data_IF_961099769269
#
_entry.id   IF_961099769269
#
_cell.length_a   1.000
_cell.length_b   1.000
_cell.length_c   1.000
_cell.angle_alpha   90.00
_cell.angle_beta   90.00
_cell.angle_gamma   90.00
#
_symmetry.space_group_name_H-M   'P 1'
#
loop_
_entity.id
_entity.type
_entity.pdbx_description
1 polymer ?
#
# COMPACT_ATOMS: atom_id res chain seq x y z
N UNK A 1 9.24 25.38 -4.17
CA UNK A 1 9.06 23.95 -2.73
C UNK A 1 8.91 22.97 -3.99
N UNK A 2 9.44 22.05 -3.50
CA UNK A 2 8.99 20.40 -3.69
C UNK A 2 7.42 20.47 -4.03
N UNK A 3 7.21 19.51 -5.01
CA UNK A 3 5.51 19.39 -5.04
C UNK A 3 5.71 17.94 -4.50
N UNK A 4 4.61 17.35 -4.28
CA UNK A 4 4.34 16.01 -3.22
C UNK A 4 3.02 15.76 -4.46
N UNK A 5 3.56 14.60 -4.60
CA UNK A 5 1.99 13.50 -5.10
C UNK A 5 1.73 12.89 -4.38
N UNK A 6 0.99 12.02 -3.55
CA UNK A 6 0.13 11.31 -3.10
C UNK A 6 -0.05 9.77 -3.99
N UNK A 7 0.69 8.76 -3.72
CA UNK A 7 0.65 7.67 -4.62
C UNK A 7 -0.20 6.38 -4.01
N UNK A 8 -1.02 7.08 -3.01
CA UNK A 8 -1.94 6.02 -2.01
C UNK A 8 -3.48 6.21 -2.44
N UNK A 9 -3.96 5.12 -2.46
CA UNK A 9 -5.61 4.76 -1.88
C UNK A 9 -5.73 5.24 -0.93
N UNK A 10 -7.37 5.35 -0.98
CA UNK A 10 -8.47 5.98 -0.06
C UNK A 10 -8.12 4.35 1.11
N UNK A 11 -8.22 4.12 2.41
CA UNK A 11 -8.80 2.87 3.22
C UNK A 11 -10.14 3.28 2.94
N UNK A 12 -10.98 2.71 2.67
CA UNK A 12 -12.69 2.45 2.65
C UNK A 12 -13.09 1.52 3.29
N UNK A 13 -14.07 1.95 3.47
CA UNK A 13 -15.21 0.55 4.11
C UNK A 13 -15.81 -0.35 2.88
N UNK A 14 -15.48 -1.42 2.86
CA UNK A 14 -15.68 -2.35 2.03
C UNK A 14 -14.79 -2.66 0.76
N UNK A 15 -13.63 -2.17 0.84
CA UNK A 15 -12.16 -2.36 0.05
C UNK A 15 -12.08 -3.33 -0.14
N UNK A 16 -11.85 -4.16 -1.11
CA UNK A 16 -11.02 -5.47 -1.34
C UNK A 16 -9.58 -5.61 -0.48
N UNK A 17 -9.51 -6.53 -0.16
CA UNK A 17 -8.34 -7.02 0.41
C UNK A 17 -7.73 -8.23 -0.17
N UNK A 18 -6.21 -8.11 -0.68
CA UNK A 18 -6.02 -9.23 -1.19
C UNK A 18 -5.71 -10.17 -0.03
N UNK A 19 -5.54 -11.95 -0.68
CA UNK A 19 -5.58 -12.39 0.24
C UNK A 19 -6.48 -12.77 0.96
N UNK A 20 -7.42 -11.51 1.60
CA UNK A 20 -8.25 -12.16 2.70
C UNK A 20 -9.64 -11.94 2.09
N UNK A 21 -10.62 -13.16 3.03
CA UNK A 21 -11.86 -12.96 3.18
C UNK A 21 -12.63 -12.02 3.43
N UNK A 22 -11.99 -11.11 4.44
CA UNK A 22 -12.48 -9.96 5.11
C UNK A 22 -12.29 -8.63 4.52
N UNK A 23 -13.53 -7.77 4.23
CA UNK A 23 -13.05 -6.47 3.75
C UNK A 23 -12.75 -5.57 4.73
N UNK A 24 -12.25 -4.79 4.41
CA UNK A 24 -12.16 -3.13 5.46
C UNK A 24 -12.91 -2.87 6.00
N UNK A 25 -12.95 -2.37 7.19
CA UNK A 25 -14.42 -2.16 7.87
C UNK A 25 -13.89 -0.93 8.87
N UNK A 26 -14.53 -0.19 9.34
CA UNK A 26 -14.11 1.31 9.59
C UNK A 26 -15.37 1.41 10.73
N UNK A 27 -14.85 1.54 12.11
CA UNK A 27 -16.13 1.57 13.34
C UNK A 27 -15.73 3.29 13.78
N UNK A 28 -16.82 3.83 13.24
CA UNK A 28 -17.10 5.10 14.65
C UNK A 28 -16.77 4.77 16.34
N UNK A 29 -16.43 4.06 16.50
CA UNK A 29 -16.20 3.89 18.27
C UNK A 29 -16.35 5.18 19.65
N UNK A 30 -15.97 6.71 18.54
CA UNK A 30 -16.69 7.91 19.54
C UNK A 30 -17.30 8.55 18.55
N UNK A 31 -18.59 9.20 18.53
CA UNK A 31 -18.92 10.59 17.80
C UNK A 31 -18.44 11.56 19.23
N UNK A 32 -18.70 12.73 18.16
CA UNK A 32 -18.34 13.78 19.41
C UNK A 32 -19.64 13.79 20.42
N UNK A 33 -21.13 13.50 20.27
CA UNK A 33 -21.80 13.73 21.04
C UNK A 33 -21.88 12.88 22.37
N UNK A 34 -21.00 11.43 21.59
CA UNK A 34 -20.95 10.53 22.72
C UNK A 34 -19.71 10.10 23.61
N UNK A 35 -18.41 10.71 23.40
CA UNK A 35 -17.43 10.19 24.34
C UNK A 35 -17.56 10.31 25.68
N UNK A 36 -18.21 10.88 26.44
CA UNK A 36 -18.31 10.98 27.61
C UNK A 36 -18.96 9.91 28.23
N UNK A 37 -20.18 9.24 27.52
CA UNK A 37 -20.93 8.33 28.08
C UNK A 37 -19.82 7.04 28.03
N UNK A 38 -19.55 7.00 26.67
CA UNK A 38 -18.84 5.11 26.46
C UNK A 38 -17.41 5.32 26.85
N UNK A 39 -16.34 6.34 26.97
CA UNK A 39 -15.47 6.01 27.77
C UNK A 39 -15.94 5.37 29.52
N UNK A 40 -16.79 6.09 30.48
CA UNK A 40 -17.15 5.55 31.16
C UNK A 40 -17.83 4.58 31.19
N UNK A 41 -18.72 3.66 30.01
CA UNK A 41 -19.18 2.45 30.14
C UNK A 41 -17.82 1.14 29.76
N UNK A 42 -16.87 1.77 29.30
CA UNK A 42 -15.90 0.81 28.56
C UNK A 42 -14.97 0.43 29.90
N UNK A 43 -14.36 1.79 30.82
CA UNK A 43 -13.96 1.69 32.05
C UNK A 43 -14.68 0.67 32.88
N UNK A 44 -15.82 1.00 33.25
CA UNK A 44 -16.65 0.10 34.10
C UNK A 44 -16.43 -1.23 33.16
N UNK A 45 -16.74 -1.46 32.62
CA UNK A 45 -16.72 -3.16 31.82
C UNK A 45 -15.29 -3.67 31.76
N UNK A 46 -14.18 -2.81 31.83
CA UNK A 46 -12.76 -2.93 31.95
C UNK A 46 -12.54 -3.34 33.46
N UNK A 47 -13.63 -3.06 34.72
CA UNK A 47 -13.31 -3.26 36.30
C UNK A 47 -12.39 -2.36 36.92
N UNK A 48 -12.30 -0.85 35.64
CA UNK A 48 -11.48 -0.18 35.96
C UNK A 48 -12.53 1.33 37.04
N UNK A 49 -11.49 0.97 37.88
CA UNK A 49 -12.33 2.11 39.13
C UNK A 49 -12.12 3.67 38.45
N UNK A 50 -13.84 3.94 37.94
CA UNK A 50 -14.32 5.43 37.30
C UNK A 50 -13.90 6.46 38.18
N UNK A 51 -12.96 6.41 39.58
CA UNK A 51 -12.13 7.44 40.57
C UNK A 51 -11.08 7.44 40.40
N UNK A 52 -10.44 6.58 39.75
CA UNK A 52 -8.41 6.76 39.15
C UNK A 52 -8.82 8.63 38.74
N UNK A 53 -7.45 9.31 39.42
CA UNK A 53 -7.42 10.27 39.14
C UNK A 53 -7.45 10.98 37.25
N UNK A 54 -6.77 9.90 36.97
CA UNK A 54 -6.60 10.18 35.42
C UNK A 54 -8.34 10.18 34.78
N UNK A 55 -8.75 9.45 35.34
CA UNK A 55 -10.56 9.47 34.54
C UNK A 55 -11.44 10.65 34.77
N UNK A 56 -11.02 10.56 36.45
CA UNK A 56 -11.79 11.62 37.15
C UNK A 56 -11.43 13.15 36.30
N UNK A 57 -10.08 13.18 36.28
CA UNK A 57 -9.74 14.50 35.85
C UNK A 57 -9.65 14.85 34.13
N UNK A 58 -9.93 13.64 32.98
CA UNK A 58 -10.41 13.52 31.73
C UNK A 58 -11.65 13.92 31.67
N UNK A 59 -12.57 13.44 32.75
CA UNK A 59 -14.21 13.33 32.81
C UNK A 59 -14.89 14.55 33.15
N UNK A 60 -13.92 15.46 34.33
CA UNK A 60 -14.07 16.52 34.61
C UNK A 60 -13.87 17.65 33.77
N UNK A 61 -12.71 17.56 33.03
CA UNK A 61 -12.51 18.45 31.79
C UNK A 61 -13.45 18.57 30.88
N UNK A 62 -14.10 16.86 30.74
CA UNK A 62 -15.22 17.61 29.87
C UNK A 62 -16.68 17.99 30.35
N UNK A 63 -16.74 17.76 31.30
CA UNK A 63 -18.15 18.33 32.11
C UNK A 63 -18.03 19.68 32.14
N UNK A 64 -17.14 20.68 32.01
CA UNK A 64 -16.30 21.64 33.01
C UNK A 64 -16.84 22.63 31.66
N UNK A 65 -16.95 22.81 30.59
CA UNK A 65 -17.42 23.09 29.72
C UNK A 65 -16.65 23.28 27.99
N UNK A 66 -17.22 22.02 27.68
CA UNK A 66 -16.28 21.61 26.28
C UNK A 66 -17.95 21.02 25.61
N UNK A 67 -18.43 22.04 25.21
CA UNK A 67 -19.85 21.77 24.44
C UNK A 67 -20.07 22.04 23.33
N UNK A 68 -18.78 21.45 22.22
CA UNK A 68 -19.14 22.35 21.36
C UNK A 68 -17.46 21.30 20.29
N UNK A 69 -16.99 20.61 20.64
CA UNK A 69 -15.58 19.87 20.22
C UNK A 69 -15.15 18.85 20.67
N UNK A 70 -15.91 18.05 21.03
CA UNK A 70 -14.88 16.31 21.21
C UNK A 70 -14.38 15.69 20.61
N UNK A 71 -13.04 15.25 20.74
CA UNK A 71 -12.51 14.66 19.69
C UNK A 71 -12.80 13.17 19.13
N UNK A 72 -13.28 12.34 17.86
CA UNK A 72 -14.07 11.80 17.53
C UNK A 72 -13.00 10.85 17.25
N UNK A 73 -12.72 9.34 17.60
CA UNK A 73 -12.06 8.28 17.39
C UNK A 73 -12.91 7.36 16.15
N UNK A 74 -11.70 6.78 15.19
CA UNK A 74 -12.20 5.50 14.76
C UNK A 74 -11.88 4.05 15.03
N UNK A 75 -12.06 2.72 15.06
CA UNK A 75 -11.27 1.69 14.87
C UNK A 75 -11.23 1.48 13.37
N UNK A 76 -9.78 0.73 13.18
CA UNK A 76 -9.94 0.69 11.64
C UNK A 76 -9.32 -1.31 11.41
N UNK A 77 -10.34 -1.62 11.05
CA UNK A 77 -9.57 -3.58 11.02
C UNK A 77 -9.50 -3.14 9.36
N UNK A 78 -8.21 -3.39 9.07
CA UNK A 78 -7.44 -3.40 7.91
C UNK A 78 -6.26 -4.92 7.49
N UNK A 79 -6.15 -5.39 6.64
CA UNK A 79 -5.28 -6.21 6.34
C UNK A 79 -3.93 -5.69 6.34
N UNK A 80 -2.76 -6.12 6.69
CA UNK A 80 -1.55 -5.99 6.45
C UNK A 80 -1.16 -5.47 4.90
N UNK A 81 -1.66 -6.55 3.80
CA UNK A 81 -1.74 -6.45 2.80
C UNK A 81 -3.33 -5.52 1.91
N UNK A 82 -3.24 -4.70 2.39
CA UNK A 82 -4.16 -3.77 1.68
C UNK A 82 -4.44 -2.21 2.84
N UNK A 83 -4.83 -1.34 1.85
CA UNK A 83 -4.98 -1.23 0.51
C UNK A 83 -4.08 -0.93 -0.27
N UNK A 84 -3.50 0.28 -0.27
CA UNK A 84 -2.02 0.85 -0.51
C UNK A 84 -0.97 -0.21 0.21
N UNK A 85 0.25 -1.00 -0.16
CA UNK A 85 1.03 -1.54 0.81
C UNK A 85 1.92 -1.73 0.69
N UNK A 86 2.95 -1.99 1.81
CA UNK A 86 4.40 -2.49 0.94
C UNK A 86 4.61 -3.85 1.83
N UNK A 87 4.92 -4.98 1.11
CA UNK A 87 5.58 -6.37 1.68
C UNK A 87 6.57 -6.53 2.03
N UNK A 88 6.63 -6.94 3.07
CA UNK A 88 8.12 -7.28 3.85
C UNK A 88 9.12 -9.02 3.22
N UNK A 89 10.02 -8.68 3.42
CA UNK A 89 10.92 -10.19 2.43
C UNK A 89 10.16 -11.43 3.37
N UNK A 90 10.38 -11.15 5.06
CA UNK A 90 9.87 -12.54 4.96
C UNK A 90 8.08 -13.33 4.87
N UNK A 91 7.44 -12.75 3.82
CA UNK A 91 6.11 -12.69 3.13
C UNK A 91 5.53 -13.96 2.79
N UNK A 92 6.61 -14.40 1.44
CA UNK A 92 6.86 -15.80 0.89
C UNK A 92 8.19 -15.95 1.90
N UNK A 93 8.90 -15.36 2.17
CA UNK A 93 10.34 -16.38 2.57
C UNK A 93 10.62 -16.50 4.28
N UNK A 94 9.90 -17.49 4.43
CA UNK A 94 9.53 -17.88 5.69
C UNK A 94 10.93 -18.30 6.86
N UNK A 95 11.68 -18.14 6.21
CA UNK A 95 13.06 -18.41 6.96
C UNK A 95 13.81 -17.02 6.66
N UNK A 96 13.40 -16.25 6.18
CA UNK A 96 13.81 -14.44 6.84
C UNK A 96 13.80 -14.10 8.25
N UNK A 97 14.54 -13.36 7.84
CA UNK A 97 14.66 -12.90 9.66
C UNK A 97 13.89 -11.21 9.47
N UNK A 98 13.47 -10.54 8.02
CA UNK A 98 13.09 -9.60 7.22
C UNK A 98 11.52 -9.27 7.72
N UNK A 99 11.03 -9.37 9.08
CA UNK A 99 9.52 -8.80 9.27
C UNK A 99 9.30 -7.00 8.78
N UNK A 100 8.70 -6.96 8.58
CA UNK A 100 8.47 -5.39 8.24
C UNK A 100 8.78 -4.38 9.74
N UNK A 101 8.89 -4.83 10.80
CA UNK A 101 9.60 -3.66 11.31
C UNK A 101 11.06 -3.89 11.80
N UNK A 102 11.37 -4.79 11.39
CA UNK A 102 13.21 -5.47 11.23
C UNK A 102 13.69 -5.00 10.00
N UNK A 103 12.83 -4.55 8.77
CA UNK A 103 13.27 -3.81 7.36
C UNK A 103 14.05 -3.02 7.56
N UNK A 104 15.85 -2.48 6.69
CA UNK A 104 15.99 -1.16 6.99
C UNK A 104 15.24 0.16 6.28
N UNK A 105 15.43 0.81 6.90
CA UNK A 105 14.50 2.21 6.79
C UNK A 105 15.00 3.16 5.42
N UNK A 106 16.35 3.22 5.27
CA UNK A 106 16.59 3.20 3.59
C UNK A 106 15.85 2.38 2.06
N UNK A 107 14.86 1.66 2.79
CA UNK A 107 14.80 0.50 1.49
C UNK A 107 13.12 1.07 1.24
N UNK A 108 13.09 2.61 2.17
CA UNK A 108 11.56 3.06 2.19
C UNK A 108 11.75 4.68 1.54
N UNK A 109 12.75 4.80 1.11
CA UNK A 109 12.97 5.88 0.84
C UNK A 109 14.38 6.13 -0.18
N UNK A 110 14.03 6.56 -1.52
CA UNK A 110 15.18 6.71 -2.22
C UNK A 110 14.56 7.11 -3.75
N UNK A 111 15.69 7.00 -4.62
CA UNK A 111 15.53 7.39 -6.24
C UNK A 111 14.13 6.50 -6.70
N UNK A 112 13.08 6.55 -7.54
CA UNK A 112 12.08 6.12 -8.09
C UNK A 112 12.23 6.42 -9.71
N UNK A 113 11.97 5.86 -10.66
CA UNK A 113 11.20 5.92 -11.79
C UNK A 113 10.12 5.36 -11.86
N UNK A 114 9.09 5.87 -12.95
CA UNK A 114 7.46 5.47 -13.00
C UNK A 114 7.35 5.27 -14.44
N UNK A 115 7.07 3.93 -15.14
CA UNK A 115 7.11 3.63 -16.63
C UNK A 115 5.25 3.66 -16.98
N UNK A 116 5.07 3.71 -17.70
CA UNK A 116 3.51 3.75 -18.70
C UNK A 116 3.24 2.48 -19.33
N UNK A 117 2.97 1.18 -18.29
CA UNK A 117 2.74 0.28 -19.59
C UNK A 117 0.95 -0.12 -19.23
N UNK A 118 0.54 1.32 -19.62
CA UNK A 118 -1.38 1.27 -19.85
C UNK A 118 -1.70 0.98 -20.52
N UNK A 119 -0.86 0.93 -22.08
CA UNK A 119 -0.44 0.42 -23.17
C UNK A 119 -0.97 -1.33 -23.29
N UNK A 120 -0.46 -1.97 -22.10
CA UNK A 120 -0.31 -3.34 -21.62
C UNK A 120 -1.87 -3.83 -21.03
N UNK A 121 -2.61 -4.64 -21.93
CA UNK A 121 -4.07 -5.09 -21.45
C UNK A 121 -4.50 -6.82 -21.42
N UNK A 122 -4.47 -6.89 -20.29
CA UNK A 122 -5.11 -8.32 -20.11
C UNK A 122 -5.89 -9.16 -20.99
N UNK A 123 -5.23 -10.49 -21.69
CA UNK A 123 -4.18 -11.19 -20.40
C UNK A 123 -3.05 -11.01 -20.91
N UNK A 124 -2.80 -10.49 -21.42
CA UNK A 124 -1.23 -10.05 -21.51
C UNK A 124 -0.56 -9.91 -20.52
N UNK A 125 0.83 -10.29 -20.16
CA UNK A 125 1.77 -9.80 -18.93
C UNK A 125 2.21 -8.40 -19.40
N UNK A 126 3.09 -8.04 -18.54
CA UNK A 126 4.44 -6.95 -18.56
C UNK A 126 5.40 -7.95 -18.81
N UNK A 127 6.00 -7.86 -20.05
CA UNK A 127 6.91 -8.32 -20.77
C UNK A 127 8.57 -7.71 -20.53
N UNK A 128 9.38 -7.94 -20.77
CA UNK A 128 10.86 -7.75 -20.71
C UNK A 128 10.88 -6.46 -22.09
N UNK A 129 10.37 -6.79 -22.79
CA UNK A 129 10.58 -6.21 -24.22
C UNK A 129 9.14 -4.60 -23.91
N UNK A 130 8.01 -4.67 -23.10
CA UNK A 130 7.42 -3.65 -22.73
C UNK A 130 8.32 -3.24 -21.74
N UNK A 131 8.82 -3.43 -20.96
CA UNK A 131 9.86 -2.42 -19.74
C UNK A 131 10.99 -1.29 -20.52
N UNK A 132 11.76 -2.19 -21.29
CA UNK A 132 12.55 -1.80 -22.74
C UNK A 132 11.81 -0.87 -23.26
N UNK A 133 11.12 -0.96 -23.95
CA UNK A 133 10.41 -0.30 -25.01
C UNK A 133 10.06 1.39 -24.10
N UNK A 134 9.47 1.46 -22.69
CA UNK A 134 8.80 2.01 -21.94
C UNK A 134 10.41 3.03 -21.83
N UNK A 135 11.61 2.59 -21.39
CA UNK A 135 12.62 3.22 -20.42
C UNK A 135 12.93 3.56 -21.70
N UNK A 136 13.31 3.16 -23.16
CA UNK A 136 13.52 3.65 -23.98
C UNK A 136 12.62 5.10 -25.02
N UNK A 137 11.44 5.12 -24.67
CA UNK A 137 10.31 5.97 -25.05
C UNK A 137 10.45 7.48 -24.20
N UNK A 138 10.47 6.55 -23.15
CA UNK A 138 10.68 7.83 -21.60
C UNK A 138 12.18 8.79 -21.20
N UNK A 139 13.38 7.62 -22.02
CA UNK A 139 14.55 8.32 -22.00
C UNK A 139 15.05 8.48 -20.20
N UNK A 140 14.80 7.07 -19.90
CA UNK A 140 14.87 6.59 -18.55
C UNK A 140 16.05 5.02 -18.85
N UNK A 141 16.89 5.03 -17.81
CA UNK A 141 17.11 4.15 -17.59
C UNK A 141 17.22 3.64 -15.57
N UNK A 142 17.11 2.32 -15.25
CA UNK A 142 16.73 1.99 -13.95
C UNK A 142 18.27 2.07 -13.80
N UNK A 143 18.55 2.76 -12.08
CA UNK A 143 20.01 3.15 -11.95
C UNK A 143 19.53 2.13 -10.14
N UNK A 144 20.94 1.51 -9.65
CA UNK A 144 21.12 0.90 -8.65
C UNK A 144 20.44 1.43 -7.65
N UNK A 145 19.84 0.69 -7.09
CA UNK A 145 18.84 0.91 -5.95
C UNK A 145 17.44 1.80 -6.03
N UNK A 146 17.38 2.13 -7.46
CA UNK A 146 15.93 2.87 -7.92
C UNK A 146 14.88 1.67 -7.72
N UNK A 147 13.67 2.55 -7.08
CA UNK A 147 12.55 1.80 -6.90
C UNK A 147 11.75 2.14 -8.51
N UNK A 148 10.95 1.26 -8.86
CA UNK A 148 10.21 1.11 -10.05
C UNK A 148 8.77 0.85 -10.17
N UNK A 149 8.09 2.07 -10.15
CA UNK A 149 6.48 1.95 -10.53
C UNK A 149 6.36 1.52 -11.59
N UNK A 150 4.80 0.64 -12.10
CA UNK A 150 4.58 0.14 -12.56
C UNK A 150 3.37 0.85 -13.01
N UNK A 151 2.86 1.62 -13.93
CA UNK A 151 1.47 2.30 -14.14
C UNK A 151 0.56 1.58 -15.26
N UNK A 152 -0.07 0.61 -14.54
CA UNK A 152 -0.64 -0.13 -15.43
C UNK A 152 -2.03 -0.05 -16.37
N UNK A 153 -2.70 1.32 -15.49
CA UNK A 153 -4.02 1.53 -15.79
C UNK A 153 -5.12 1.35 -14.87
N UNK A 154 -4.46 -0.13 -14.28
CA UNK A 154 -5.47 -1.22 -13.81
C UNK A 154 -6.24 -0.38 -12.38
N UNK A 155 -5.97 -0.04 -11.62
CA UNK A 155 -6.46 1.03 -10.90
C UNK A 155 -7.27 2.17 -11.16
N UNK A 156 -6.65 2.91 -11.93
CA UNK A 156 -7.39 3.73 -12.37
C UNK A 156 -9.06 3.48 -13.30
N UNK A 157 -8.79 2.92 -14.28
CA UNK A 157 -9.57 2.52 -14.79
C UNK A 157 -10.96 1.48 -14.13
N UNK A 158 -10.31 0.61 -13.25
CA UNK A 158 -11.07 -0.34 -13.12
C UNK A 158 -11.67 -0.81 -11.60
N UNK A 159 -10.63 0.10 -10.70
CA UNK A 159 -11.04 0.46 -9.22
C UNK A 159 -12.57 0.73 -8.90
N UNK A 160 -13.31 0.14 -8.12
CA UNK A 160 -14.61 0.73 -7.85
C UNK A 160 -15.30 -0.33 -6.72
N UNK A 161 -16.24 0.29 -5.83
CA UNK A 161 -16.46 -0.05 -4.63
C UNK A 161 -17.85 -0.70 -4.66
N UNK A 162 -18.75 0.04 -5.66
CA UNK A 162 -20.27 0.47 -6.42
C UNK A 162 -20.64 -0.73 -7.60
N UNK A 163 -19.34 -0.59 -8.26
CA UNK A 163 -19.52 -1.17 -9.96
C UNK A 163 -19.21 -2.64 -9.85
N UNK A 164 -19.78 -3.97 -9.52
CA UNK A 164 -19.36 -5.20 -9.17
C UNK A 164 -19.05 -5.49 -10.77
N UNK A 165 -18.56 -5.36 -11.80
CA UNK A 165 -18.09 -5.54 -13.06
C UNK A 165 -16.60 -5.18 -12.77
N UNK A 166 -16.79 -3.80 -12.15
CA UNK A 166 -15.66 -2.88 -12.67
C UNK A 166 -14.28 -3.97 -11.12
N UNK A 167 -15.05 -4.01 -10.45
CA UNK A 167 -14.42 -4.19 -9.12
C UNK A 167 -14.30 -6.41 -9.50
N UNK A 168 -14.74 -6.84 -9.98
CA UNK A 168 -14.17 -8.00 -10.54
C UNK A 168 -13.10 -7.74 -11.83
N UNK A 169 -13.07 -7.07 -12.02
CA UNK A 169 -12.05 -7.08 -13.24
C UNK A 169 -10.90 -6.52 -12.26
N UNK A 170 -10.79 -5.47 -11.84
CA UNK A 170 -9.99 -4.61 -10.61
C UNK A 170 -8.92 -6.45 -10.16
N UNK A 171 -9.86 -7.11 -9.78
CA UNK A 171 -9.71 -8.20 -8.54
C UNK A 171 -9.07 -9.17 -9.13
N UNK A 172 -9.20 -9.91 -10.55
CA UNK A 172 -9.42 -10.72 -11.21
C UNK A 172 -8.70 -11.17 -12.62
N UNK A 173 -8.71 -9.89 -13.37
CA UNK A 173 -8.29 -9.05 -14.75
C UNK A 173 -7.14 -8.27 -14.94
N UNK A 174 -6.20 -7.95 -14.01
CA UNK A 174 -5.13 -7.05 -13.86
C UNK A 174 -3.85 -7.53 -14.85
N UNK A 175 -3.27 -6.62 -14.88
CA UNK A 175 -1.77 -6.82 -15.53
C UNK A 175 -0.98 -6.59 -14.31
N UNK A 176 0.28 -7.87 -14.84
CA UNK A 176 0.87 -8.56 -13.72
C UNK A 176 2.25 -8.79 -14.89
N UNK A 177 3.78 -8.73 -13.84
CA UNK A 177 4.59 -9.10 -14.60
C UNK A 177 4.98 -10.37 -14.83
N UNK A 178 5.68 -11.06 -16.17
CA UNK A 178 5.62 -12.37 -16.37
C UNK A 178 7.23 -12.39 -15.90
N UNK A 179 7.44 -13.87 -15.67
CA UNK A 179 8.67 -14.17 -14.58
C UNK A 179 10.06 -13.28 -15.08
N UNK A 180 10.63 -13.35 -16.39
CA UNK A 180 11.39 -12.56 -17.15
C UNK A 180 11.65 -11.03 -17.00
N UNK A 181 10.08 -10.47 -16.64
CA UNK A 181 10.39 -9.12 -16.51
C UNK A 181 10.92 -8.87 -15.01
N UNK A 182 10.52 -9.42 -14.36
CA UNK A 182 10.78 -9.65 -12.84
C UNK A 182 11.90 -9.69 -12.77
N UNK A 183 12.63 -11.17 -13.19
CA UNK A 183 14.11 -10.82 -13.47
C UNK A 183 14.81 -10.03 -13.81
N UNK A 184 14.76 -9.22 -14.82
CA UNK A 184 14.98 -8.22 -15.78
C UNK A 184 15.42 -6.96 -15.09
N UNK A 185 14.18 -6.42 -14.04
CA UNK A 185 14.09 -5.48 -13.05
C UNK A 185 15.26 -5.93 -11.43
N UNK A 186 15.94 -6.85 -11.64
CA UNK A 186 16.28 -7.12 -10.43
C UNK A 186 17.75 -7.15 -11.00
N UNK A 187 18.09 -8.04 -12.03
CA UNK A 187 19.18 -7.83 -12.86
C UNK A 187 19.60 -6.22 -13.30
N UNK A 188 18.95 -5.62 -13.34
CA UNK A 188 18.65 -3.63 -13.62
C UNK A 188 19.21 -3.26 -12.67
N UNK A 189 19.20 -3.80 -11.18
CA UNK A 189 19.41 -3.01 -10.05
C UNK A 189 17.93 -2.18 -9.14
N UNK A 190 17.01 -2.49 -9.87
CA UNK A 190 15.99 -2.11 -8.62
C UNK A 190 15.99 -2.91 -7.22
N UNK A 191 15.87 -2.21 -6.17
CA UNK A 191 15.55 -2.17 -4.91
C UNK A 191 14.13 -2.59 -4.49
N UNK A 192 12.93 -1.76 -5.32
CA UNK A 192 12.06 -2.09 -4.91
C UNK A 192 10.95 -1.94 -6.36
N UNK A 193 10.04 -2.97 -6.28
CA UNK A 193 8.61 -2.94 -7.32
C UNK A 193 7.47 -2.28 -7.17
N UNK A 194 6.81 -1.24 -7.43
CA UNK A 194 5.57 -0.57 -7.69
C UNK A 194 4.59 -1.00 -8.31
N UNK A 195 3.37 -0.89 -7.92
CA UNK A 195 1.98 -1.62 -9.24
C UNK A 195 0.61 -0.84 -8.81
N UNK A 196 -0.02 -0.55 -9.58
CA UNK A 196 -1.08 0.15 -9.53
C UNK A 196 -2.44 -1.13 -9.28
N UNK A 197 -1.76 -2.25 -9.33
CA UNK A 197 -2.49 -3.82 -9.29
C UNK A 197 -2.69 -4.29 -8.07
N UNK A 198 -3.62 -5.46 -7.76
CA UNK A 198 -3.62 -6.18 -6.55
C UNK A 198 -2.10 -6.75 -6.31
N UNK A 199 -2.18 -7.73 -7.57
CA UNK A 199 -0.21 -8.00 -7.18
C UNK A 199 0.80 -8.03 -8.46
N UNK A 200 2.15 -7.64 -7.81
CA UNK A 200 2.58 -7.87 -9.38
C UNK A 200 2.58 -9.15 -10.29
N UNK A 201 2.34 -10.17 -9.45
CA UNK A 201 2.31 -11.34 -10.49
C UNK A 201 1.12 -11.30 -11.18
N UNK A 202 0.94 -11.76 -12.03
CA UNK A 202 -0.03 -11.12 -13.60
C UNK A 202 -0.65 -12.62 -13.37
N UNK A 203 -2.54 -12.32 -13.28
CA UNK A 203 -3.15 -13.61 -12.86
C UNK A 203 -3.16 -14.54 -13.43
N UNK A 204 -2.57 -15.09 -14.11
CA UNK A 204 -2.31 -16.73 -15.09
C UNK A 204 -1.35 -17.59 -14.07
N UNK A 205 -0.54 -16.68 -13.59
CA UNK A 205 0.88 -17.54 -12.37
C UNK A 205 -0.06 -17.93 -11.45
N UNK A 206 -0.70 -16.65 -11.07
CA UNK A 206 -1.47 -16.99 -9.76
C UNK A 206 -2.85 -17.87 -9.91
N UNK A 207 -3.41 -18.21 -10.77
CA UNK A 207 -4.73 -18.48 -10.53
C UNK A 207 -4.16 -20.09 -11.89
N UNK A 208 -4.96 -21.45 -11.26
CA UNK A 208 -5.79 -21.85 -10.36
C UNK A 208 -4.87 -22.23 -9.33
N UNK A 209 -3.48 -21.96 -9.64
CA UNK A 209 -2.09 -23.00 -8.40
C UNK A 209 -1.40 -22.37 -7.52
N UNK A 210 -1.86 -21.22 -7.61
CA UNK A 210 -1.41 -19.93 -6.52
C UNK A 210 -0.21 -20.23 -6.31
N UNK A 211 0.51 -19.82 -7.40
CA UNK A 211 1.74 -19.23 -7.94
C UNK A 211 2.09 -17.84 -7.63
N UNK A 212 3.18 -17.48 -6.86
CA UNK A 212 3.72 -16.07 -6.67
C UNK A 212 5.51 -16.12 -7.31
N UNK A 213 5.70 -16.31 -8.58
CA UNK A 213 7.23 -16.19 -9.09
C UNK A 213 7.63 -14.85 -8.55
N UNK A 214 7.23 -13.70 -8.79
CA UNK A 214 7.62 -12.28 -8.89
C UNK A 214 7.78 -12.04 -7.33
N UNK A 215 7.03 -12.27 -6.15
CA UNK A 215 6.71 -11.84 -5.28
C UNK A 215 8.61 -13.36 -4.41
N UNK A 216 8.43 -14.45 -4.82
CA UNK A 216 9.38 -15.62 -4.33
C UNK A 216 10.11 -15.28 -5.15
N UNK A 217 11.03 -14.61 -6.13
CA UNK A 217 11.97 -13.87 -6.51
C UNK A 217 12.42 -12.81 -5.69
N UNK A 218 11.41 -11.67 -5.25
CA UNK A 218 11.42 -10.42 -4.85
C UNK A 218 11.52 -10.88 -3.80
N UNK A 219 11.64 -11.81 -2.25
CA UNK A 219 11.55 -12.39 -0.95
C UNK A 219 13.24 -13.35 -0.84
N UNK A 220 13.79 -13.99 -2.66
CA UNK A 220 15.08 -14.36 -2.36
C UNK A 220 16.01 -12.97 -2.20
N UNK A 221 15.53 -12.48 -3.67
CA UNK A 221 16.97 -11.40 -3.67
C UNK A 221 16.64 -9.84 -2.97
N UNK A 222 16.04 -9.84 -1.78
CA UNK A 222 15.69 -8.78 -0.99
C UNK A 222 14.74 -7.80 -1.39
N UNK A 223 14.21 -8.02 -2.86
CA UNK A 223 13.81 -6.56 -2.94
C UNK A 223 12.01 -6.34 -2.49
N UNK A 224 11.77 -5.29 -2.51
CA UNK A 224 10.57 -4.51 -1.73
C UNK A 224 9.45 -4.88 -3.14
N UNK A 225 8.36 -4.94 -2.47
CA UNK A 225 7.08 -5.08 -2.96
C UNK A 225 6.21 -3.86 -2.60
N UNK A 226 5.58 -2.79 -3.97
CA UNK A 226 4.16 -2.56 -3.04
C UNK A 226 3.03 -2.25 -4.19
N UNK A 227 2.17 -3.05 -3.73
CA UNK A 227 0.79 -3.12 -4.47
C UNK A 227 -0.31 -1.87 -4.01
N UNK A 228 -1.26 -2.26 -5.29
CA UNK A 228 -2.55 -1.01 -5.19
C UNK A 228 -1.69 0.46 -4.90
N UNK A 229 -1.12 0.25 -5.46
CA UNK A 229 -0.46 1.75 -5.88
C UNK A 229 -1.86 2.88 -6.98
N UNK A 230 -1.74 3.92 -6.18
CA UNK A 230 -3.01 4.89 -6.85
C UNK A 230 -2.01 6.29 -7.71
N UNK A 231 -2.58 6.81 -8.36
CA UNK A 231 -2.25 8.08 -9.20
C UNK A 231 -0.49 8.39 -9.69
N UNK A 232 -0.04 6.76 -10.14
CA UNK A 232 0.87 6.56 -10.92
C UNK A 232 1.28 7.32 -12.02
N UNK A 233 0.17 7.27 -13.01
CA UNK A 233 0.13 8.34 -14.32
C UNK A 233 0.38 10.01 -14.26
N UNK A 234 0.67 10.37 -12.80
CA UNK A 234 1.24 12.08 -12.61
C UNK A 234 2.51 11.68 -12.68
N UNK A 235 3.17 10.56 -12.38
CA UNK A 235 4.60 10.97 -12.20
C UNK A 235 5.47 10.15 -13.67
N UNK A 236 4.35 9.19 -14.35
CA UNK A 236 5.20 8.29 -15.09
C UNK A 236 6.16 9.01 -16.62
N UNK A 237 7.21 8.84 -16.56
CA UNK A 237 8.27 9.49 -17.39
C UNK A 237 9.58 10.23 -16.37
N UNK A 238 9.10 10.36 -15.38
CA UNK A 238 9.92 11.10 -14.46
C UNK A 238 10.32 10.08 -13.52
N UNK A 239 11.68 10.58 -13.16
CA UNK A 239 12.52 10.52 -12.08
C UNK A 239 12.67 11.20 -10.71
N UNK A 240 12.20 10.71 -9.49
CA UNK A 240 11.90 11.51 -8.09
C UNK A 240 12.33 10.88 -7.09
N UNK A 241 12.06 11.71 -5.81
CA UNK A 241 12.50 10.94 -4.52
C UNK A 241 10.94 10.42 -4.70
N UNK A 242 11.11 8.98 -4.12
CA UNK A 242 10.13 8.23 -3.54
C UNK A 242 10.29 7.92 -1.54
N UNK A 243 8.81 8.18 -1.02
CA UNK A 243 9.28 8.21 0.72
C UNK A 243 8.06 7.31 0.60
N UNK A 244 7.55 6.18 0.97
CA UNK A 244 6.74 5.18 1.59
C UNK A 244 6.87 3.85 2.94
N UNK A 245 7.89 4.94 3.84
CA UNK A 245 7.73 4.51 5.30
C UNK A 245 6.39 3.35 5.66
N UNK A 246 6.81 2.07 6.11
CA UNK A 246 5.57 1.26 6.47
C UNK A 246 5.05 1.73 8.54
N UNK A 247 3.66 0.82 8.59
CA UNK A 247 3.71 0.73 10.05
C UNK A 247 4.61 -0.07 10.21
N UNK A 248 5.40 0.21 11.81
CA UNK A 248 5.99 -0.58 12.81
C UNK A 248 5.44 -1.92 13.12
N UNK A 249 4.64 -2.56 12.62
CA UNK A 249 3.78 -4.05 12.97
C UNK A 249 4.89 -4.89 13.42
N UNK A 250 5.16 -5.68 14.25
CA UNK A 250 5.73 -6.52 14.96
C UNK A 250 5.40 -7.76 14.55
N UNK A 251 6.69 -8.24 13.67
CA UNK A 251 6.34 -9.63 13.43
C UNK A 251 5.55 -9.81 12.02
N UNK A 252 5.39 -8.46 11.40
CA UNK A 252 4.18 -8.02 10.21
C UNK A 252 4.72 -8.88 9.02
N UNK A 253 3.92 -9.41 8.01
CA UNK A 253 4.72 -9.84 6.46
C UNK A 253 4.30 -8.94 5.70
N UNK A 254 3.62 -7.38 6.54
CA UNK A 254 3.42 -6.44 5.63
C UNK A 254 2.94 -5.30 5.95
N UNK A 255 2.50 -3.72 5.54
CA UNK A 255 2.27 -2.55 6.20
C UNK A 255 1.48 -1.95 4.94
N UNK A 256 0.05 -1.54 5.26
CA UNK A 256 -0.73 -0.37 4.71
C UNK A 256 0.53 0.85 4.77
N UNK A 257 0.54 1.73 3.53
CA UNK A 257 1.43 2.75 3.30
C UNK A 257 1.35 3.66 2.56
N UNK A 258 1.52 5.30 2.67
CA UNK A 258 1.25 6.25 1.84
C UNK A 258 2.37 6.69 1.42
N UNK A 259 2.75 5.88 0.19
CA UNK A 259 3.40 6.64 -0.75
C UNK A 259 3.51 7.82 -1.44
N UNK A 260 5.03 8.32 -1.60
CA UNK A 260 4.60 9.71 -2.39
C UNK A 260 5.57 9.72 -2.79
N UNK A 261 5.32 10.78 -4.47
CA UNK A 261 6.60 11.19 -5.31
C UNK A 261 6.91 12.43 -4.78
N UNK A 262 8.36 12.74 -5.09
CA UNK A 262 8.47 14.33 -4.25
C UNK A 262 9.38 14.75 -5.43
N UNK A 263 8.51 15.51 -6.11
CA UNK A 263 9.02 16.01 -7.87
C UNK A 263 10.14 17.50 -7.31
N UNK A 264 11.81 17.73 -7.66
CA UNK A 264 12.18 18.45 -7.43
C UNK A 264 11.17 19.66 -8.55
N UNK A 265 10.60 20.95 -7.65
CA UNK A 265 10.04 21.99 -7.81
C UNK A 265 11.12 22.73 -8.98
N UNK A 266 9.98 22.73 -10.42
CA UNK A 266 11.16 23.38 -11.33
C UNK A 266 11.05 25.16 -10.96
N UNK A 267 12.30 24.97 -11.06
CA UNK A 267 12.38 26.52 -10.99
C UNK A 267 11.65 27.63 -11.79
#
# INVERSE_FOLDING_TARGET
MPELIDLSGHIEEGQPLAGSADDTRIFTTLTHEDRGFQVKTELEEKGMDSETEYVTRHLRAQREGYDEEQPMNRTLLISEHGPTHVDSIDHLEPTSELSIDEMPLDWFYGSAICLDLSDVEYPDPITVSDLEAQLDAEGLSIEDDDTVLLETGNRRNNYSLEDKEAKHRYESKFVGLEEAAGEFLVDQGAKAIGIDSISVDHPANIYPNYNFPIHALCSREEIVIYENMANLWKVTGDRFTFSAFPLKIRDGTGSPVRPVAILDGGE
#
